data_IF_348824427413
#
_entry.id   IF_348824427413
#
_cell.length_a   1.000
_cell.length_b   1.000
_cell.length_c   1.000
_cell.angle_alpha   90.00
_cell.angle_beta   90.00
_cell.angle_gamma   90.00
#
_symmetry.space_group_name_H-M   'P 1'
#
loop_
_entity.id
_entity.type
_entity.pdbx_description
1 polymer ?
#
# COMPACT_ATOMS: atom_id res chain seq x y z
N UNK A 1 -48.17 31.41 6.05
CA UNK A 1 -48.57 31.11 7.01
C UNK A 1 -48.79 29.79 8.06
N UNK A 2 -47.78 29.31 8.98
CA UNK A 2 -47.69 27.56 9.37
C UNK A 2 -49.00 27.66 9.89
N UNK A 3 -49.44 26.11 9.86
CA UNK A 3 -50.56 25.59 10.91
C UNK A 3 -49.90 26.04 12.59
N UNK A 4 -50.86 26.59 13.67
CA UNK A 4 -50.81 26.42 14.41
C UNK A 4 -50.72 25.16 15.47
N UNK A 5 -49.21 24.89 16.39
CA UNK A 5 -49.14 23.90 16.93
C UNK A 5 -50.30 23.57 17.66
N UNK A 6 -50.25 21.91 18.45
CA UNK A 6 -51.00 21.43 19.12
C UNK A 6 -51.01 22.00 20.41
N UNK A 7 -51.87 21.93 21.66
CA UNK A 7 -51.14 22.08 22.77
C UNK A 7 -50.62 20.63 23.37
N UNK A 8 -49.42 21.00 24.07
CA UNK A 8 -48.07 20.25 24.32
C UNK A 8 -47.17 19.42 23.56
N UNK A 9 -47.58 20.31 22.61
CA UNK A 9 -46.02 19.65 21.71
C UNK A 9 -44.73 20.05 21.91
N UNK A 10 -44.06 18.98 21.78
CA UNK A 10 -42.45 19.00 22.65
C UNK A 10 -41.69 20.04 21.59
N UNK A 11 -40.79 20.34 21.63
CA UNK A 11 -40.17 20.69 20.52
C UNK A 11 -38.32 20.97 21.34
N UNK A 12 -37.74 20.67 20.40
CA UNK A 12 -36.22 20.81 20.63
C UNK A 12 -35.73 22.63 20.75
N UNK A 13 -35.14 22.64 21.99
CA UNK A 13 -34.31 23.92 22.13
C UNK A 13 -32.75 23.88 21.66
N UNK A 14 -32.54 24.20 20.52
CA UNK A 14 -31.39 24.76 20.61
C UNK A 14 -29.96 25.39 21.45
N UNK A 15 -29.23 24.74 21.53
CA UNK A 15 -28.28 25.75 22.19
C UNK A 15 -27.78 27.06 21.65
N UNK A 16 -28.00 26.96 20.73
CA UNK A 16 -27.95 28.43 19.88
C UNK A 16 -28.65 28.29 18.69
N UNK A 17 -28.90 29.91 17.98
CA UNK A 17 -29.59 30.35 16.81
C UNK A 17 -28.92 29.04 15.74
N UNK A 18 -28.23 28.72 15.68
CA UNK A 18 -27.18 27.82 14.27
C UNK A 18 -28.46 26.57 14.53
N UNK A 19 -27.95 26.11 15.77
CA UNK A 19 -28.10 25.07 16.27
C UNK A 19 -30.04 24.67 16.70
N UNK A 20 -30.89 25.83 16.94
CA UNK A 20 -32.41 26.39 16.79
C UNK A 20 -32.84 26.03 15.00
N UNK A 21 -32.05 26.86 14.40
CA UNK A 21 -32.67 26.95 12.53
C UNK A 21 -31.86 25.49 11.81
N UNK A 22 -31.37 24.33 12.40
CA UNK A 22 -30.39 23.49 11.91
C UNK A 22 -31.88 22.85 11.49
N UNK A 23 -31.74 21.86 10.19
CA UNK A 23 -32.91 20.64 10.30
C UNK A 23 -32.67 19.62 10.94
N UNK A 24 -33.99 19.16 11.27
CA UNK A 24 -34.07 18.32 12.27
C UNK A 24 -32.68 16.82 11.92
N UNK A 25 -32.02 16.39 12.94
CA UNK A 25 -31.38 15.22 12.54
C UNK A 25 -32.20 13.92 11.83
N UNK A 26 -33.20 13.81 12.25
CA UNK A 26 -34.16 12.42 12.03
C UNK A 26 -33.92 11.27 13.31
N UNK A 27 -34.63 10.32 12.88
CA UNK A 27 -34.31 9.09 13.59
C UNK A 27 -33.01 8.68 13.44
N UNK A 28 -32.44 8.15 14.66
CA UNK A 28 -30.43 7.98 14.04
C UNK A 28 -30.65 6.34 13.75
N UNK A 29 -30.32 5.76 12.96
CA UNK A 29 -29.48 4.71 12.26
C UNK A 29 -28.73 4.10 13.14
N UNK A 30 -28.81 2.87 14.11
CA UNK A 30 -27.99 2.22 14.31
C UNK A 30 -26.99 1.47 14.25
N UNK A 31 -25.67 1.50 13.91
CA UNK A 31 -24.60 0.68 13.13
C UNK A 31 -23.74 0.21 14.12
N UNK A 32 -22.92 -0.87 13.78
CA UNK A 32 -21.54 -1.29 13.98
C UNK A 32 -20.75 -1.46 13.02
N UNK A 33 -19.25 -1.32 13.72
CA UNK A 33 -18.20 -1.89 13.00
C UNK A 33 -17.34 -2.40 13.54
N UNK A 34 -17.03 -3.19 13.63
CA UNK A 34 -15.81 -4.47 13.62
C UNK A 34 -14.44 -3.61 13.43
N UNK A 35 -13.77 -3.64 14.34
CA UNK A 35 -12.20 -3.02 14.08
C UNK A 35 -11.19 -4.11 14.81
N UNK A 36 -10.24 -4.33 14.41
CA UNK A 36 -8.98 -4.77 14.27
C UNK A 36 -7.64 -4.54 14.55
N UNK A 37 -7.56 -3.09 14.97
CA UNK A 37 -6.94 -2.12 14.86
C UNK A 37 -6.98 -1.58 16.34
N UNK A 38 -5.95 -1.04 17.16
CA UNK A 38 -6.23 -0.08 18.56
C UNK A 38 -7.14 1.04 18.09
N UNK A 39 -8.02 0.86 18.78
CA UNK A 39 -8.91 2.18 19.13
C UNK A 39 -8.87 3.38 20.09
N UNK A 40 -6.95 3.41 20.02
CA UNK A 40 -6.39 4.26 21.05
C UNK A 40 -6.53 5.72 20.35
N UNK A 41 -7.61 6.91 20.99
CA UNK A 41 -7.56 8.37 20.82
C UNK A 41 -8.92 8.01 20.41
N UNK A 42 -9.84 6.94 20.22
CA UNK A 42 -11.10 7.04 19.94
C UNK A 42 -11.89 6.84 21.03
N UNK A 43 -13.12 8.06 21.15
CA UNK A 43 -13.87 8.08 22.45
C UNK A 43 -15.73 8.48 22.25
N UNK A 44 -16.30 7.60 22.86
CA UNK A 44 -17.63 7.92 22.97
C UNK A 44 -18.07 9.52 22.74
N UNK A 45 -18.74 9.66 21.67
CA UNK A 45 -18.95 11.22 21.15
C UNK A 45 -17.69 11.26 20.07
N UNK A 46 -17.26 10.48 19.60
CA UNK A 46 -16.40 11.20 18.75
C UNK A 46 -16.99 10.90 17.29
N UNK A 47 -17.06 12.26 16.34
CA UNK A 47 -17.90 12.04 15.20
C UNK A 47 -17.70 10.68 14.28
N UNK A 48 -18.90 10.89 13.58
CA UNK A 48 -19.01 9.79 12.31
C UNK A 48 -18.82 10.66 11.24
N UNK A 49 -17.39 10.66 10.19
CA UNK A 49 -17.87 11.73 9.27
C UNK A 49 -18.00 11.35 8.17
N UNK A 50 -18.36 11.77 7.32
CA UNK A 50 -18.53 11.40 5.30
C UNK A 50 -18.11 12.44 4.60
N UNK A 51 -16.41 12.35 4.05
CA UNK A 51 -15.93 13.18 3.60
C UNK A 51 -15.74 14.86 4.18
N UNK A 52 -15.99 14.94 5.10
CA UNK A 52 -16.22 16.37 6.00
C UNK A 52 -17.31 16.80 6.87
N UNK A 53 -18.33 16.01 6.47
CA UNK A 53 -19.50 16.37 7.17
C UNK A 53 -19.89 14.66 7.95
N UNK A 54 -20.09 15.73 9.43
CA UNK A 54 -20.01 14.80 10.22
C UNK A 54 -21.72 14.02 10.11
N UNK A 55 -22.16 12.92 9.57
CA UNK A 55 -23.26 12.29 9.83
C UNK A 55 -23.36 11.36 11.07
N UNK A 56 -22.73 11.30 12.33
CA UNK A 56 -23.23 10.60 13.30
C UNK A 56 -22.11 10.63 14.70
N UNK A 57 -22.26 10.05 15.73
CA UNK A 57 -21.31 10.15 16.75
C UNK A 57 -21.23 8.53 17.10
N UNK A 58 -20.29 8.14 17.58
CA UNK A 58 -20.08 6.84 18.34
C UNK A 58 -20.65 7.11 19.88
N UNK A 59 -21.54 5.81 20.09
CA UNK A 59 -22.08 5.37 20.89
C UNK A 59 -21.95 4.54 22.00
N UNK A 60 -21.16 3.60 21.59
CA UNK A 60 -20.21 3.17 22.44
C UNK A 60 -18.97 2.07 21.83
N UNK A 61 -18.17 2.15 22.67
CA UNK A 61 -16.72 0.97 22.44
C UNK A 61 -16.31 -0.18 22.88
N UNK A 62 -16.75 -1.49 22.62
CA UNK A 62 -16.65 -3.12 23.25
C UNK A 62 -15.33 -3.46 22.76
N UNK A 63 -15.47 -4.63 23.14
CA UNK A 63 -14.47 -5.73 23.05
C UNK A 63 -15.31 -7.01 22.97
N UNK A 64 -14.75 -7.80 21.84
CA UNK A 64 -15.24 -9.27 22.08
C UNK A 64 -14.50 -10.06 21.29
N UNK A 65 -14.07 -10.92 22.22
CA UNK A 65 -13.17 -11.94 22.15
C UNK A 65 -13.89 -13.64 21.42
N UNK A 66 -13.51 -14.15 20.24
CA UNK A 66 -13.40 -15.02 19.53
C UNK A 66 -12.82 -16.15 19.82
N UNK A 67 -13.11 -16.96 20.44
CA UNK A 67 -12.91 -18.27 21.38
C UNK A 67 -11.88 -19.39 19.32
N UNK A 68 -13.16 -19.40 18.75
CA UNK A 68 -12.52 -19.87 17.79
C UNK A 68 -11.69 -19.61 16.92
N UNK A 69 -11.36 -18.45 16.63
CA UNK A 69 -10.43 -17.62 15.80
C UNK A 69 -8.92 -17.18 16.79
N UNK A 70 -9.30 -17.44 18.12
CA UNK A 70 -8.39 -16.67 19.68
C UNK A 70 -8.01 -15.05 19.09
N UNK A 71 -8.85 -14.50 18.32
CA UNK A 71 -8.93 -13.00 17.99
C UNK A 71 -9.76 -12.04 18.80
N UNK A 72 -9.31 -10.74 19.26
CA UNK A 72 -10.12 -9.84 19.59
C UNK A 72 -10.10 -8.59 18.85
N UNK A 73 -11.73 -8.51 18.70
CA UNK A 73 -12.43 -7.69 17.84
C UNK A 73 -12.88 -6.46 18.70
N UNK A 74 -13.14 -5.25 18.21
CA UNK A 74 -13.22 -4.46 18.60
C UNK A 74 -14.86 -3.50 18.00
N UNK A 75 -15.70 -4.14 18.54
CA UNK A 75 -17.34 -3.81 17.63
C UNK A 75 -17.18 -2.10 18.83
N UNK A 76 -17.73 -0.91 17.36
CA UNK A 76 -17.71 0.14 17.65
C UNK A 76 -19.36 0.61 17.43
N UNK A 77 -20.42 0.98 18.32
CA UNK A 77 -21.12 1.39 18.00
C UNK A 77 -22.03 3.03 17.60
N UNK A 78 -22.38 3.05 17.09
CA UNK A 78 -22.97 4.53 16.20
C UNK A 78 -23.86 5.02 15.94
N UNK A 79 -24.13 6.10 16.01
CA UNK A 79 -25.66 6.90 15.73
C UNK A 79 -25.21 7.64 14.08
N UNK A 80 -25.94 7.08 13.04
CA UNK A 80 -25.76 7.46 12.04
C UNK A 80 -27.02 8.21 11.53
N UNK A 81 -27.09 8.92 11.03
CA UNK A 81 -28.01 10.43 11.10
C UNK A 81 -28.04 10.29 9.41
N UNK A 82 -28.59 9.39 8.40
CA UNK A 82 -28.64 9.82 6.78
C UNK A 82 -29.32 11.38 5.87
N UNK A 83 -30.23 11.72 6.93
CA UNK A 83 -31.29 12.79 6.38
C UNK A 83 -29.80 13.73 6.19
N UNK A 84 -28.92 14.00 7.14
CA UNK A 84 -27.77 15.04 6.80
C UNK A 84 -27.15 14.82 5.39
N UNK A 85 -27.72 13.80 4.60
CA UNK A 85 -26.76 13.65 3.29
C UNK A 85 -27.72 14.80 2.32
N UNK A 86 -28.46 15.45 2.86
CA UNK A 86 -29.27 16.01 2.18
C UNK A 86 -31.06 16.46 1.25
N UNK A 87 -31.15 17.08 0.96
CA UNK A 87 -32.99 17.60 0.69
C UNK A 87 -33.38 16.32 -0.16
N UNK A 88 -32.20 15.74 -1.30
CA UNK A 88 -32.89 14.84 -2.11
C UNK A 88 -32.54 13.43 -1.08
N UNK A 89 -31.93 13.14 -0.57
CA UNK A 89 -31.63 12.15 0.14
C UNK A 89 -33.18 11.93 0.99
N UNK A 90 -33.26 12.69 1.66
CA UNK A 90 -34.71 12.47 2.58
C UNK A 90 -35.88 12.74 1.60
N UNK A 91 -35.88 13.44 0.67
CA UNK A 91 -36.90 13.00 -0.51
C UNK A 91 -37.45 11.61 -0.96
N UNK A 92 -36.19 11.27 -0.69
CA UNK A 92 -36.26 9.59 -1.49
C UNK A 92 -36.76 9.12 -0.26
N UNK A 93 -36.67 9.07 1.04
CA UNK A 93 -36.79 8.62 2.12
C UNK A 93 -38.35 8.60 2.24
N UNK A 94 -38.41 9.76 2.80
CA UNK A 94 -40.09 10.53 2.88
C UNK A 94 -40.99 10.36 1.63
N UNK A 95 -40.97 10.05 1.10
CA UNK A 95 -41.95 9.40 -0.32
C UNK A 95 -42.64 8.29 -0.30
N UNK A 96 -42.07 7.39 0.37
CA UNK A 96 -42.17 6.11 0.50
C UNK A 96 -43.19 6.03 1.39
N UNK A 97 -43.09 6.90 2.78
CA UNK A 97 -44.34 6.40 3.62
C UNK A 97 -44.22 6.29 5.02
N UNK A 98 -44.55 5.20 5.87
CA UNK A 98 -44.45 4.62 7.25
C UNK A 98 -42.88 4.74 7.48
N UNK A 99 -42.73 4.88 9.18
CA UNK A 99 -41.57 5.19 9.68
C UNK A 99 -40.84 3.08 9.33
N UNK A 100 -41.42 2.11 9.56
CA UNK A 100 -40.98 1.06 9.45
C UNK A 100 -40.88 1.07 7.66
N UNK A 101 -41.55 1.47 7.15
CA UNK A 101 -41.26 1.35 5.69
C UNK A 101 -39.65 1.86 5.08
N UNK A 102 -39.52 3.57 6.00
CA UNK A 102 -38.04 4.08 5.59
C UNK A 102 -37.36 3.52 6.49
N UNK A 103 -37.18 2.38 7.51
CA UNK A 103 -35.57 2.12 8.26
C UNK A 103 -35.45 0.73 6.62
N UNK A 104 -36.27 0.00 6.48
CA UNK A 104 -36.07 -0.48 5.23
C UNK A 104 -35.50 -0.14 4.05
N UNK A 105 -35.71 0.91 4.05
CA UNK A 105 -35.09 1.66 2.67
C UNK A 105 -33.88 2.50 2.60
N UNK A 106 -33.50 2.46 3.86
CA UNK A 106 -31.96 3.50 4.50
C UNK A 106 -31.30 2.38 4.34
N UNK A 107 -31.83 0.81 5.19
CA UNK A 107 -30.67 0.10 4.68
C UNK A 107 -30.34 -0.75 3.75
N UNK A 108 -31.69 -1.27 2.72
CA UNK A 108 -31.24 -1.28 1.46
C UNK A 108 -30.04 0.23 0.19
N UNK A 109 -30.36 1.45 0.93
CA UNK A 109 -29.72 2.41 0.40
C UNK A 109 -28.07 1.90 0.42
N UNK A 110 -27.71 1.68 2.12
CA UNK A 110 -26.42 1.74 2.41
C UNK A 110 -25.61 -0.01 1.99
N UNK A 111 -26.82 -0.71 1.90
CA UNK A 111 -26.41 -1.96 1.48
C UNK A 111 -25.95 -1.89 0.05
N UNK A 112 -26.57 -1.04 -0.90
CA UNK A 112 -25.95 -0.42 -2.29
C UNK A 112 -24.80 0.59 -2.18
N UNK A 113 -24.46 1.11 -1.13
CA UNK A 113 -23.41 2.20 -1.29
C UNK A 113 -22.33 0.96 -0.69
N UNK A 114 -22.43 0.10 0.42
CA UNK A 114 -21.22 -0.78 0.86
C UNK A 114 -21.14 -1.86 -0.74
N UNK A 115 -21.76 -1.86 -1.28
CA UNK A 115 -21.29 -2.95 -2.67
C UNK A 115 -20.97 -1.74 -3.45
N UNK A 116 -20.97 -0.62 -3.70
CA UNK A 116 -20.03 0.11 -4.10
C UNK A 116 -18.52 1.07 -3.81
N UNK A 117 -18.30 0.11 -2.12
CA UNK A 117 -16.89 0.23 -1.65
C UNK A 117 -17.19 1.23 -0.68
N UNK A 118 -18.37 1.38 0.11
CA UNK A 118 -18.27 2.70 1.56
C UNK A 118 -17.98 1.41 2.97
N UNK A 119 -16.65 1.71 3.25
CA UNK A 119 -15.78 1.16 4.21
C UNK A 119 -15.91 2.23 5.29
N UNK A 120 -15.91 1.98 6.62
CA UNK A 120 -15.35 2.99 7.63
C UNK A 120 -14.03 2.61 8.26
N UNK A 121 -13.13 3.15 8.72
CA UNK A 121 -11.72 3.58 8.64
C UNK A 121 -11.18 4.44 9.84
N UNK A 122 -10.74 3.96 10.67
CA UNK A 122 -10.40 5.37 12.08
C UNK A 122 -9.32 5.90 11.20
N UNK A 123 -9.62 7.46 11.49
CA UNK A 123 -8.64 8.25 10.89
C UNK A 123 -8.39 9.64 12.13
N UNK A 124 -7.65 9.42 11.90
CA UNK A 124 -6.73 11.29 13.37
C UNK A 124 -7.25 12.35 12.83
N UNK A 125 -8.25 12.79 13.56
CA UNK A 125 -8.87 14.26 13.12
C UNK A 125 -7.64 15.61 13.74
N UNK A 126 -7.00 14.89 14.95
CA UNK A 126 -6.23 16.28 15.67
C UNK A 126 -5.11 15.33 15.94
N UNK A 127 -3.75 15.66 15.39
CA UNK A 127 -2.66 15.22 15.85
C UNK A 127 -1.50 15.41 16.87
N UNK A 128 -2.24 16.37 17.62
CA UNK A 128 -1.74 17.09 18.99
C UNK A 128 -2.56 16.30 20.07
N UNK A 129 -4.16 16.45 19.91
CA UNK A 129 -4.17 15.06 20.85
C UNK A 129 -4.07 13.82 20.52
N UNK A 130 -3.84 13.19 19.56
CA UNK A 130 -4.10 12.01 18.61
C UNK A 130 -5.54 11.14 18.86
N UNK A 131 -6.86 12.24 18.86
CA UNK A 131 -7.96 11.88 19.06
C UNK A 131 -8.18 11.16 17.58
N UNK A 132 -9.09 10.21 17.34
CA UNK A 132 -9.86 9.12 16.20
C UNK A 132 -10.82 9.61 16.15
N UNK A 133 -11.99 9.41 14.92
CA UNK A 133 -12.89 9.87 14.38
C UNK A 133 -13.06 8.54 13.77
N UNK A 134 -14.57 8.37 13.30
CA UNK A 134 -14.58 7.39 12.09
C UNK A 134 -14.98 8.03 11.39
N UNK A 135 -14.18 7.50 9.74
CA UNK A 135 -14.38 7.97 8.55
C UNK A 135 -15.44 7.49 7.63
N UNK A 136 -16.44 7.36 6.73
CA UNK A 136 -17.04 6.56 6.42
C UNK A 136 -16.34 7.54 4.95
N UNK A 137 -16.11 6.44 3.97
CA UNK A 137 -15.53 6.82 2.28
C UNK A 137 -15.53 5.58 1.71
N UNK A 138 -15.41 5.58 0.55
CA UNK A 138 -15.29 5.25 -0.96
C UNK A 138 -13.92 4.47 -1.38
N UNK A 139 -13.94 3.30 -0.98
CA UNK A 139 -12.55 2.43 -1.08
C UNK A 139 -12.74 0.90 -2.69
N UNK A 140 -12.32 1.86 -3.66
CA UNK A 140 -12.74 1.21 -4.53
C UNK A 140 -12.08 -0.43 -4.90
N UNK A 141 -10.64 0.02 -4.00
CA UNK A 141 -9.58 -1.52 -4.04
C UNK A 141 -10.02 -2.04 -3.14
N UNK A 142 -10.97 -1.87 -1.85
CA UNK A 142 -11.09 -2.52 -1.14
C UNK A 142 -11.75 -4.04 -1.53
N UNK A 143 -11.74 -5.34 -0.75
CA UNK A 143 -12.55 -6.46 -1.40
C UNK A 143 -14.21 -6.03 -1.02
N UNK A 144 -14.95 -7.15 -1.85
CA UNK A 144 -16.47 -6.55 -2.30
C UNK A 144 -16.47 -7.17 -1.01
N UNK A 145 -17.46 -6.79 0.10
CA UNK A 145 -18.13 -6.50 1.47
C UNK A 145 -19.56 -6.87 1.04
N UNK A 146 -20.69 -7.79 1.93
CA UNK A 146 -22.01 -7.42 1.64
C UNK A 146 -22.46 -7.27 3.11
N UNK A 147 -23.58 -6.92 3.36
CA UNK A 147 -24.27 -6.49 4.63
C UNK A 147 -25.19 -7.60 5.28
N UNK A 148 -25.55 -7.90 6.36
CA UNK A 148 -26.31 -8.76 6.85
C UNK A 148 -27.79 -7.63 6.92
N UNK A 149 -28.63 -7.60 6.30
CA UNK A 149 -29.84 -6.29 6.24
C UNK A 149 -30.69 -6.47 7.07
N UNK A 150 -30.64 -7.54 7.35
CA UNK A 150 -31.86 -7.83 9.06
C UNK A 150 -31.05 -8.43 10.65
N UNK A 151 -29.29 -8.06 10.12
CA UNK A 151 -28.82 -7.62 11.85
C UNK A 151 -29.44 -6.49 12.25
N UNK A 152 -29.25 -6.72 13.35
CA UNK A 152 -29.84 -5.64 14.59
C UNK A 152 -28.51 -5.31 15.46
N UNK A 153 -27.37 -4.22 15.24
CA UNK A 153 -27.19 -3.24 14.72
C UNK A 153 -26.52 -3.37 13.37
N UNK A 154 -26.98 -3.10 12.57
CA UNK A 154 -26.65 -2.91 11.17
C UNK A 154 -24.61 -2.84 11.12
N UNK A 155 -24.21 -4.15 10.78
CA UNK A 155 -22.87 -4.21 10.51
C UNK A 155 -22.45 -3.60 9.20
N UNK A 156 -21.54 -2.30 9.68
CA UNK A 156 -21.01 -2.03 8.51
C UNK A 156 -19.06 -2.32 8.40
N UNK A 157 -18.84 -2.92 7.03
CA UNK A 157 -17.26 -3.14 6.56
C UNK A 157 -16.49 -2.43 6.92
N UNK A 158 -15.39 -2.57 7.46
CA UNK A 158 -14.37 -1.30 7.80
C UNK A 158 -12.85 -1.89 6.73
N UNK A 159 -12.03 -1.04 6.65
CA UNK A 159 -11.04 -1.37 6.29
C UNK A 159 -9.87 -0.93 7.11
N UNK A 160 -8.61 -1.05 7.63
CA UNK A 160 -7.42 -0.65 8.46
C UNK A 160 -6.70 0.92 7.92
N UNK A 161 -6.74 1.38 8.75
CA UNK A 161 -5.58 2.72 8.44
C UNK A 161 -4.18 2.43 7.68
N UNK A 162 -4.04 3.18 6.78
CA UNK A 162 -2.62 2.74 5.63
C UNK A 162 -1.23 3.15 6.30
N UNK A 163 -1.87 4.17 7.48
CA UNK A 163 -0.51 4.82 8.27
C UNK A 163 0.17 2.88 9.07
N UNK A 164 -0.70 2.45 9.35
CA UNK A 164 -0.40 1.21 10.21
C UNK A 164 0.38 0.08 9.33
N UNK A 165 -0.49 0.08 7.75
CA UNK A 165 0.21 -0.77 6.94
C UNK A 165 1.55 -0.61 6.53
N UNK A 166 1.65 0.87 6.03
CA UNK A 166 2.92 1.37 5.67
C UNK A 166 4.17 0.81 6.90
N UNK A 167 3.98 0.87 8.20
CA UNK A 167 4.81 0.58 9.44
C UNK A 167 4.94 -1.10 9.03
N UNK A 168 4.13 -2.13 8.74
CA UNK A 168 4.35 -3.24 8.35
C UNK A 168 4.81 -3.82 7.53
N UNK A 169 4.82 -3.18 6.64
CA UNK A 169 5.61 -3.30 5.10
C UNK A 169 7.14 -2.73 5.35
N UNK A 170 7.48 -1.78 6.18
CA UNK A 170 8.77 -1.03 6.14
C UNK A 170 9.51 -2.14 7.06
N UNK A 171 8.88 -2.51 8.20
CA UNK A 171 9.66 -3.79 8.96
C UNK A 171 9.96 -5.11 8.16
N UNK A 172 8.97 -5.31 7.61
CA UNK A 172 9.07 -6.48 6.58
C UNK A 172 10.43 -6.56 5.62
N UNK A 173 10.23 -5.26 5.05
CA UNK A 173 11.33 -4.99 4.03
C UNK A 173 12.75 -4.98 4.72
N UNK A 174 12.72 -4.58 5.80
CA UNK A 174 13.69 -4.53 6.80
C UNK A 174 14.65 -6.06 7.11
N UNK A 175 13.44 -7.02 7.32
CA UNK A 175 13.56 -8.45 7.46
C UNK A 175 13.73 -9.17 6.51
N UNK A 176 13.57 -8.68 5.57
CA UNK A 176 14.10 -9.25 3.66
C UNK A 176 15.19 -9.05 3.44
N UNK A 177 15.53 -7.50 3.73
CA UNK A 177 16.91 -7.03 3.63
C UNK A 177 17.99 -8.08 4.22
N UNK A 178 17.80 -8.11 6.12
CA UNK A 178 18.89 -8.53 6.68
C UNK A 178 19.14 -10.24 6.08
N UNK A 179 17.86 -10.96 5.14
CA UNK A 179 18.11 -12.41 4.65
C UNK A 179 19.31 -12.25 3.38
N UNK A 180 19.63 -11.00 2.84
CA UNK A 180 20.39 -10.84 2.05
C UNK A 180 21.68 -11.58 2.09
N UNK A 181 22.34 -12.75 2.08
CA UNK A 181 23.63 -13.54 1.94
C UNK A 181 24.75 -12.47 1.76
N UNK A 182 24.80 -10.72 1.72
CA UNK A 182 25.88 -10.47 1.29
C UNK A 182 27.28 -11.27 1.36
N UNK A 183 27.49 -12.25 2.91
CA UNK A 183 28.82 -12.52 2.57
C UNK A 183 28.83 -13.53 1.53
N UNK A 184 28.11 -14.76 0.94
CA UNK A 184 28.13 -15.87 -0.27
C UNK A 184 28.34 -14.50 -1.48
N UNK A 185 27.84 -13.63 -1.64
CA UNK A 185 27.97 -12.73 -2.97
C UNK A 185 29.50 -12.57 -2.88
N UNK A 186 30.01 -11.39 -1.62
CA UNK A 186 31.81 -11.67 -1.69
C UNK A 186 32.08 -12.44 -1.84
N UNK A 187 32.21 -13.94 -0.88
CA UNK A 187 33.09 -14.74 -1.66
C UNK A 187 32.76 -15.49 -2.81
N UNK A 188 31.55 -15.49 -3.24
CA UNK A 188 31.68 -16.04 -4.68
C UNK A 188 32.67 -14.94 -5.78
N UNK A 189 31.94 -13.67 -5.60
CA UNK A 189 32.78 -12.31 -6.47
C UNK A 189 34.51 -12.94 -6.24
N UNK A 190 35.03 -13.06 -5.04
CA UNK A 190 36.25 -13.19 -4.64
C UNK A 190 37.18 -14.72 -5.36
N UNK A 191 36.06 -15.52 -5.16
CA UNK A 191 36.32 -17.16 -6.14
C UNK A 191 36.24 -16.23 -7.38
N UNK A 192 35.78 -16.13 -7.95
CA UNK A 192 35.41 -15.41 -9.71
C UNK A 192 36.97 -14.90 -9.85
N UNK A 193 37.01 -13.79 -8.86
CA UNK A 193 38.33 -12.75 -9.11
C UNK A 193 39.85 -14.01 -9.41
N UNK A 194 39.64 -14.45 -8.48
CA UNK A 194 40.82 -15.56 -8.03
C UNK A 194 41.11 -16.24 -9.24
N UNK A 195 40.01 -17.17 -9.59
CA UNK A 195 39.71 -17.99 -10.97
C UNK A 195 40.20 -16.89 -12.15
N UNK A 196 39.66 -15.45 -12.31
CA UNK A 196 40.69 -15.07 -13.46
C UNK A 196 41.41 -14.69 -13.20
N UNK A 197 42.05 -14.51 -12.11
CA UNK A 197 43.58 -14.32 -12.04
C UNK A 197 44.57 -15.57 -12.45
N UNK A 198 44.34 -16.50 -11.72
CA UNK A 198 44.98 -17.56 -12.47
C UNK A 198 44.82 -18.40 -13.85
N UNK A 199 43.81 -17.58 -14.78
CA UNK A 199 43.37 -17.62 -16.01
C UNK A 199 44.44 -16.56 -16.48
N UNK A 200 44.55 -15.37 -16.51
CA UNK A 200 45.49 -14.86 -16.42
C UNK A 200 46.82 -15.06 -16.50
N UNK A 201 46.92 -15.50 -15.72
CA UNK A 201 48.65 -16.30 -15.59
C UNK A 201 48.79 -17.16 -16.29
N UNK A 202 47.71 -17.85 -16.34
CA UNK A 202 48.45 -19.44 -17.42
C UNK A 202 48.46 -18.55 -19.07
N UNK A 203 47.41 -17.68 -19.27
CA UNK A 203 47.49 -16.79 -20.52
C UNK A 203 48.82 -16.02 -20.96
N UNK A 204 49.47 -15.54 -19.86
CA UNK A 204 51.20 -14.91 -20.19
C UNK A 204 52.28 -15.43 -20.12
N UNK A 205 51.85 -17.08 -20.25
CA UNK A 205 53.24 -17.82 -20.50
C UNK A 205 52.86 -18.20 -22.49
N UNK A 206 51.35 -17.92 -22.75
CA UNK A 206 51.24 -18.25 -24.16
C UNK A 206 50.56 -17.87 -25.09
N UNK A 207 50.72 -16.45 -25.08
CA UNK A 207 49.58 -15.59 -25.93
C UNK A 207 50.82 -14.25 -26.67
N UNK A 208 50.31 -14.01 -28.31
CA UNK A 208 50.89 -13.53 -29.11
C UNK A 208 50.47 -11.76 -28.42
N UNK A 209 51.46 -11.09 -29.10
CA UNK A 209 51.14 -9.49 -28.55
C UNK A 209 49.81 -8.55 -28.65
N UNK A 210 49.66 -9.03 -29.55
CA UNK A 210 47.94 -8.02 -29.62
C UNK A 210 47.18 -8.90 -28.76
N UNK A 211 47.52 -9.73 -27.94
CA UNK A 211 46.45 -10.31 -26.97
C UNK A 211 46.77 -9.84 -25.68
N UNK A 212 48.21 -9.72 -24.95
CA UNK A 212 48.78 -8.88 -24.16
C UNK A 212 48.24 -7.67 -23.90
N UNK A 213 48.26 -6.81 -25.34
CA UNK A 213 47.58 -5.31 -25.09
C UNK A 213 45.73 -4.93 -24.40
N UNK A 214 45.07 -5.98 -25.39
CA UNK A 214 43.70 -6.51 -24.75
C UNK A 214 43.68 -6.65 -23.62
N UNK A 215 44.31 -7.75 -22.67
CA UNK A 215 44.68 -8.02 -21.87
C UNK A 215 44.98 -6.51 -20.23
N UNK A 216 45.95 -5.59 -20.52
CA UNK A 216 46.14 -4.65 -20.55
C UNK A 216 45.01 -3.73 -20.12
N UNK A 217 44.06 -3.68 -21.08
CA UNK A 217 43.33 -2.84 -21.39
C UNK A 217 41.88 -3.55 -20.25
N UNK A 218 41.95 -4.97 -20.31
CA UNK A 218 40.55 -5.16 -19.24
C UNK A 218 40.88 -4.96 -18.00
N UNK A 219 42.23 -5.43 -17.79
CA UNK A 219 42.95 -5.10 -16.23
C UNK A 219 42.68 -3.47 -16.09
N UNK A 220 42.78 -2.86 -16.55
CA UNK A 220 42.41 -1.26 -16.31
C UNK A 220 40.97 -0.92 -16.12
N UNK A 221 39.59 -1.45 -17.26
CA UNK A 221 38.67 -1.43 -16.80
C UNK A 221 37.73 -2.04 -15.26
N UNK A 222 38.58 -3.22 -15.22
CA UNK A 222 38.04 -3.90 -13.84
C UNK A 222 38.80 -3.11 -12.79
N UNK A 223 39.80 -2.49 -12.70
CA UNK A 223 40.24 -1.79 -11.52
C UNK A 223 39.99 -0.58 -11.63
N UNK A 224 38.95 0.25 -12.74
CA UNK A 224 38.56 1.54 -12.42
C UNK A 224 37.01 1.29 -11.80
N UNK A 225 36.64 0.11 -12.46
CA UNK A 225 35.58 -0.79 -11.73
C UNK A 225 35.27 -1.36 -10.45
N UNK A 226 36.40 -1.17 -9.63
CA UNK A 226 36.71 -2.02 -8.50
C UNK A 226 37.11 -0.43 -7.54
N UNK A 227 37.29 0.63 -8.03
CA UNK A 227 37.75 1.42 -7.65
C UNK A 227 36.68 2.97 -7.28
N UNK A 228 35.65 2.21 -8.42
CA UNK A 228 34.50 3.05 -8.31
C UNK A 228 33.14 2.41 -7.12
N UNK A 229 33.26 1.32 -7.11
CA UNK A 229 32.72 0.29 -5.96
C UNK A 229 33.14 0.81 -4.44
N UNK A 230 34.26 0.85 -4.32
CA UNK A 230 35.23 1.53 -3.09
C UNK A 230 34.69 2.69 -2.33
N UNK A 231 34.30 3.71 -3.28
CA UNK A 231 33.52 5.14 -3.40
C UNK A 231 32.24 4.95 -3.17
N UNK A 232 32.24 5.37 -1.69
CA UNK A 232 30.87 5.32 -0.64
C UNK A 232 29.85 6.92 -1.88
N UNK A 233 29.46 6.34 -3.22
CA UNK A 233 28.88 7.38 -4.20
C UNK A 233 27.73 7.28 -4.61
N UNK A 234 26.63 6.90 -5.01
CA UNK A 234 25.41 6.82 -5.29
C UNK A 234 24.76 6.03 -6.44
N UNK A 235 24.64 5.08 -6.55
CA UNK A 235 25.36 3.33 -7.08
C UNK A 235 24.47 3.49 -8.61
N UNK A 236 23.79 4.51 -9.09
CA UNK A 236 22.35 4.09 -9.85
C UNK A 236 23.19 4.20 -11.48
N UNK A 237 23.86 5.50 -11.87
CA UNK A 237 23.90 5.51 -13.38
C UNK A 237 25.22 4.66 -14.09
N UNK A 238 26.14 4.66 -12.91
CA UNK A 238 28.08 4.26 -12.94
C UNK A 238 27.92 3.10 -13.70
N UNK A 239 27.23 1.95 -12.82
CA UNK A 239 26.75 0.61 -12.78
C UNK A 239 25.91 0.13 -13.71
N UNK A 240 25.04 0.87 -14.20
CA UNK A 240 24.23 0.50 -15.86
C UNK A 240 25.01 0.48 -17.06
N UNK A 241 26.26 1.56 -17.09
CA UNK A 241 26.69 1.90 -18.26
C UNK A 241 28.15 1.10 -17.84
N UNK A 242 28.51 0.35 -16.78
CA UNK A 242 29.93 -0.80 -16.96
C UNK A 242 29.38 -2.01 -17.48
N UNK A 243 28.02 -2.36 -16.55
CA UNK A 243 27.31 -3.70 -16.63
C UNK A 243 26.98 -3.52 -18.35
N UNK A 244 26.53 -2.77 -19.05
CA UNK A 244 26.25 -2.76 -20.74
C UNK A 244 27.78 -2.95 -21.41
N UNK A 245 29.02 -1.98 -21.13
CA UNK A 245 29.82 -2.35 -21.41
C UNK A 245 30.64 -3.67 -21.29
N UNK A 246 30.61 -4.46 -20.08
CA UNK A 246 31.25 -5.81 -19.99
C UNK A 246 30.14 -7.26 -20.44
N UNK A 247 28.89 -6.42 -20.81
CA UNK A 247 28.06 -7.55 -21.57
C UNK A 247 28.45 -7.56 -23.10
N UNK A 248 28.94 -6.43 -23.62
CA UNK A 248 29.12 -6.12 -24.84
C UNK A 248 30.46 -7.00 -24.95
N UNK A 249 31.43 -6.58 -23.99
CA UNK A 249 32.68 -7.68 -23.98
C UNK A 249 32.37 -8.75 -23.82
N UNK A 250 31.66 -9.61 -23.03
CA UNK A 250 31.49 -10.81 -23.08
C UNK A 250 31.05 -11.43 -24.29
N UNK A 251 29.96 -10.76 -25.18
CA UNK A 251 29.58 -11.33 -26.23
C UNK A 251 30.21 -10.98 -27.84
N UNK A 252 31.63 -10.21 -27.29
CA UNK A 252 32.89 -10.18 -28.58
C UNK A 252 33.90 -11.36 -28.38
N UNK A 253 33.61 -11.83 -26.74
CA UNK A 253 34.29 -12.84 -26.22
C UNK A 253 33.58 -14.48 -26.21
N UNK A 254 32.59 -14.37 -26.65
CA UNK A 254 31.74 -15.64 -27.35
C UNK A 254 31.86 -15.69 -28.77
N UNK A 255 31.41 -13.91 -29.48
CA UNK A 255 32.15 -14.55 -30.90
C UNK A 255 33.39 -14.95 -31.50
N UNK A 256 34.56 -14.47 -30.62
CA UNK A 256 35.59 -14.99 -30.65
C UNK A 256 35.41 -16.52 -30.67
N UNK A 257 35.28 -17.05 -29.44
CA UNK A 257 35.49 -18.48 -29.08
C UNK A 257 34.68 -18.99 -29.79
N UNK A 258 33.20 -19.05 -30.59
CA UNK A 258 32.72 -19.74 -31.64
C UNK A 258 33.18 -19.14 -33.24
N UNK A 259 34.24 -18.54 -33.15
CA UNK A 259 34.69 -18.45 -34.37
C UNK A 259 36.26 -19.18 -33.97
N UNK A 260 36.83 -19.38 -33.23
CA UNK A 260 37.92 -20.35 -32.68
C UNK A 260 37.40 -21.65 -32.63
N UNK A 261 36.31 -22.19 -31.98
CA UNK A 261 35.55 -23.71 -31.92
C UNK A 261 35.38 -23.99 -33.43
N UNK A 262 34.55 -22.95 -34.39
CA UNK A 262 34.87 -23.30 -35.79
C UNK A 262 35.84 -23.29 -36.60
N UNK A 263 36.61 -22.56 -36.28
CA UNK A 263 38.38 -22.64 -36.97
C UNK A 263 39.57 -22.73 -36.32
N UNK A 264 39.69 -24.07 -35.96
CA UNK A 264 40.72 -24.52 -35.20
C UNK A 264 42.39 -24.47 -35.83
N UNK A 265 41.96 -24.84 -37.17
CA UNK A 265 43.38 -24.25 -38.13
C UNK A 265 43.80 -22.87 -38.16
N UNK A 266 43.40 -22.07 -37.41
CA UNK A 266 43.38 -20.57 -37.38
C UNK A 266 44.66 -19.99 -36.35
N UNK A 267 44.53 -21.33 -35.28
CA UNK A 267 45.78 -20.97 -34.02
C UNK A 267 47.63 -21.02 -34.90
N UNK A 268 47.20 -21.83 -35.83
CA UNK A 268 48.33 -22.39 -36.01
C UNK A 268 49.03 -21.76 -37.20
N UNK A 269 48.20 -20.91 -38.19
CA UNK A 269 48.91 -20.24 -39.39
C UNK A 269 48.67 -18.51 -39.05
N UNK A 270 48.21 -18.16 -38.35
CA UNK A 270 47.97 -16.61 -37.66
C UNK A 270 46.99 -15.98 -39.07
N UNK A 271 46.14 -15.19 -38.89
CA UNK A 271 44.89 -14.60 -39.71
C UNK A 271 45.59 -14.41 -41.37
N UNK A 272 44.94 -15.12 -42.31
CA UNK A 272 45.84 -14.21 -43.67
C UNK A 272 44.98 -13.06 -43.82
N UNK A 273 46.10 -11.69 -43.90
CA UNK A 273 46.15 -10.20 -43.41
C UNK A 273 45.29 -10.48 -44.67
N UNK A 274 43.90 -9.81 -44.71
CA UNK A 274 43.35 -9.07 -46.19
C UNK A 274 43.86 -8.13 -46.75
N UNK A 275 44.77 -8.33 -47.49
CA UNK A 275 44.77 -7.19 -49.04
C UNK A 275 43.68 -6.92 -49.54
N UNK A 276 43.31 -6.37 -49.05
CA UNK A 276 41.87 -4.90 -49.83
C UNK A 276 40.75 -4.19 -49.42
#
# INVERSE_FOLDING_TARGET
>A
SGTSAPNNMVFHLGSDEADAMREPDGPPLQVVMDFNQSLRGLAVGAPVDFRGIVLGEVTNIGIDYDPKTKSFTMPVTMNLYPERLGRRFRETIESKGEAARREIIEREIIERLVERGLRGQLRTGNLLTSQLYVALDFFPKAPAAKIDSARQPLQLPTVPNELEELQVVVADIAKKLDKVPFEQIGANLNSTLANADRLFKQLDTQVAPEARDTLSAAKQTFSAAEATLQQDSPLQSDVRGALKELTRTLQSLNALSDYLERHPESLLKGKPGDKQ
#
